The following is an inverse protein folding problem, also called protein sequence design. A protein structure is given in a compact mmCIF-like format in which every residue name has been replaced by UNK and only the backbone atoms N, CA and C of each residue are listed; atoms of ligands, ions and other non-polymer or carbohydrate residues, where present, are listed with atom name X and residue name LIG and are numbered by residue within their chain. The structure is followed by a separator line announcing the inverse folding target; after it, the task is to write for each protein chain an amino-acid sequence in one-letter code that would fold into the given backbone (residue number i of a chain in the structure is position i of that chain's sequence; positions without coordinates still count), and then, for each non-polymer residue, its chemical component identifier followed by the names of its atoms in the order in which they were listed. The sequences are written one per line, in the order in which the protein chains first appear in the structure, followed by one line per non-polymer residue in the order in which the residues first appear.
data_IF_521395781059
#
_entry.id   IF_521395781059
#
_cell.length_a   1.000
_cell.length_b   1.000
_cell.length_c   1.000
_cell.angle_alpha   90.00
_cell.angle_beta   90.00
_cell.angle_gamma   90.00
#
_symmetry.space_group_name_H-M   'P 1'
#
loop_
_entity.id
_entity.type
_entity.pdbx_description
1 polymer ?
#
# COMPACT_ATOMS: atom_id res chain seq x y z
N UNK A 1 12.94 -34.51 -27.91
CA UNK A 1 13.52 -33.59 -26.44
C UNK A 1 14.39 -32.89 -27.24
N UNK A 2 14.33 -31.81 -27.79
CA UNK A 2 15.29 -30.73 -28.13
C UNK A 2 14.84 -29.79 -27.95
N UNK A 3 13.74 -28.88 -27.44
CA UNK A 3 13.29 -27.23 -27.21
C UNK A 3 13.81 -26.82 -25.68
N UNK A 4 14.48 -27.29 -25.02
CA UNK A 4 14.67 -26.82 -23.87
C UNK A 4 15.93 -26.33 -23.51
N UNK A 5 16.96 -25.99 -24.34
CA UNK A 5 18.25 -25.34 -24.17
C UNK A 5 18.28 -23.76 -24.82
N UNK A 6 17.73 -23.61 -25.43
CA UNK A 6 17.28 -22.11 -26.08
C UNK A 6 16.63 -21.57 -24.89
N UNK A 7 15.55 -21.65 -24.48
CA UNK A 7 14.77 -20.85 -23.50
C UNK A 7 15.20 -20.47 -22.31
N UNK A 8 16.47 -21.55 -21.45
CA UNK A 8 16.40 -21.08 -20.75
C UNK A 8 17.22 -20.34 -20.63
N UNK A 9 18.57 -19.46 -21.00
CA UNK A 9 19.48 -18.52 -21.62
C UNK A 9 18.57 -17.25 -21.94
N UNK A 10 17.23 -17.54 -22.65
CA UNK A 10 16.27 -15.78 -22.75
C UNK A 10 15.46 -15.81 -21.13
N UNK A 11 15.19 -16.79 -20.82
CA UNK A 11 14.58 -16.48 -19.72
C UNK A 11 14.93 -15.75 -18.47
N UNK A 12 16.87 -16.21 -18.27
CA UNK A 12 17.35 -15.78 -16.85
C UNK A 12 17.62 -14.65 -17.50
N UNK A 13 17.81 -13.76 -18.93
CA UNK A 13 17.92 -12.62 -19.23
C UNK A 13 16.97 -11.71 -19.41
N UNK A 14 15.76 -12.12 -18.73
CA UNK A 14 14.22 -11.46 -18.75
C UNK A 14 14.20 -10.85 -17.47
N UNK A 15 14.45 -11.83 -16.50
CA UNK A 15 14.27 -11.60 -15.14
C UNK A 15 15.03 -11.03 -14.74
N UNK A 16 16.75 -11.17 -15.18
CA UNK A 16 17.79 -9.68 -15.00
C UNK A 16 17.35 -8.45 -15.11
N UNK A 17 16.26 -8.19 -16.45
CA UNK A 17 15.86 -7.40 -17.36
C UNK A 17 14.79 -6.61 -16.12
N UNK A 18 14.13 -7.59 -15.91
CA UNK A 18 13.04 -7.03 -14.95
C UNK A 18 13.19 -6.76 -13.71
N UNK A 19 14.28 -7.58 -12.83
CA UNK A 19 14.26 -7.29 -11.60
C UNK A 19 15.29 -5.60 -11.88
N UNK A 20 16.22 -5.54 -12.87
CA UNK A 20 16.46 -4.19 -12.82
C UNK A 20 16.07 -2.94 -13.12
N UNK A 21 14.80 -3.00 -13.77
CA UNK A 21 13.98 -2.23 -14.25
C UNK A 21 13.22 -1.78 -12.77
N UNK A 22 12.82 -2.80 -11.97
CA UNK A 22 12.34 -2.48 -11.07
C UNK A 22 13.11 -1.62 -9.16
N UNK A 23 14.31 -2.76 -9.66
CA UNK A 23 15.22 -1.88 -8.79
C UNK A 23 15.33 -0.53 -9.17
N UNK A 24 15.69 -0.43 -10.36
CA UNK A 24 16.11 1.54 -10.58
C UNK A 24 14.74 2.15 -10.68
N UNK A 25 13.26 1.59 -10.41
CA UNK A 25 12.24 2.17 -10.15
C UNK A 25 11.89 2.92 -8.85
N UNK A 26 12.64 1.64 -7.88
CA UNK A 26 12.18 1.56 -6.63
C UNK A 26 12.73 2.47 -5.80
N UNK A 27 13.69 3.10 -6.61
CA UNK A 27 14.95 4.31 -6.04
C UNK A 27 15.12 6.10 -6.72
N UNK A 28 13.63 5.99 -7.36
CA UNK A 28 13.62 7.10 -8.10
C UNK A 28 12.21 7.29 -6.79
N UNK A 29 12.30 9.36 -6.79
CA UNK A 29 11.55 9.84 -5.73
C UNK A 29 11.55 11.21 -6.97
N UNK A 30 10.23 11.51 -6.81
CA UNK A 30 9.84 13.15 -7.36
C UNK A 30 10.70 14.37 -7.47
N UNK A 31 10.64 14.56 -5.80
CA UNK A 31 11.61 16.03 -5.85
C UNK A 31 12.71 15.59 -5.74
N UNK A 32 13.18 14.18 -5.27
CA UNK A 32 15.02 14.22 -5.17
C UNK A 32 15.32 13.61 -6.70
N UNK A 33 14.37 13.32 -7.76
CA UNK A 33 14.75 12.54 -8.92
C UNK A 33 15.39 13.92 -10.18
N UNK A 34 16.39 13.27 -10.68
CA UNK A 34 16.97 14.03 -11.76
C UNK A 34 15.95 14.13 -13.11
N UNK A 35 16.04 14.68 -14.23
CA UNK A 35 15.35 14.37 -15.32
C UNK A 35 15.18 13.09 -15.95
N UNK A 36 17.01 12.66 -15.97
CA UNK A 36 16.63 11.18 -16.54
C UNK A 36 16.07 10.38 -15.58
N UNK A 37 15.98 10.12 -14.52
CA UNK A 37 15.18 9.56 -13.59
C UNK A 37 13.51 9.80 -13.67
N UNK A 38 12.98 11.03 -14.04
CA UNK A 38 11.88 11.21 -14.70
C UNK A 38 11.22 10.58 -15.77
N UNK A 39 11.97 10.91 -17.01
CA UNK A 39 12.04 10.13 -18.12
C UNK A 39 12.08 8.78 -17.99
N UNK A 40 12.91 7.83 -17.32
CA UNK A 40 13.14 6.50 -17.11
C UNK A 40 12.12 6.34 -16.61
N UNK A 41 11.40 6.86 -15.58
CA UNK A 41 9.97 6.25 -14.74
C UNK A 41 8.92 6.52 -16.15
N UNK A 42 8.93 7.61 -16.55
CA UNK A 42 7.44 7.85 -17.65
C UNK A 42 7.48 6.58 -18.62
N UNK A 43 8.79 6.43 -19.13
CA UNK A 43 9.14 5.12 -19.94
C UNK A 43 8.73 3.56 -19.85
N UNK A 44 8.85 3.22 -18.26
CA UNK A 44 8.97 1.79 -17.24
C UNK A 44 7.44 2.01 -16.86
N UNK A 45 6.19 2.56 -17.01
CA UNK A 45 5.28 2.99 -16.28
C UNK A 45 3.52 2.47 -16.94
N UNK A 46 2.86 1.95 -16.93
CA UNK A 46 1.61 1.70 -17.69
C UNK A 46 0.64 3.03 -17.56
N UNK A 47 -0.09 3.35 -18.23
CA UNK A 47 -1.89 3.86 -17.68
C UNK A 47 -2.29 3.68 -16.58
N UNK A 48 -2.03 2.03 -16.33
CA UNK A 48 -2.89 1.91 -15.57
C UNK A 48 -1.94 1.63 -14.34
N UNK A 49 -0.98 1.73 -14.29
CA UNK A 49 -0.24 1.73 -13.10
C UNK A 49 -0.39 3.49 -12.70
N UNK A 50 -0.04 3.96 -13.44
CA UNK A 50 -0.61 5.72 -12.77
C UNK A 50 -1.81 6.40 -12.76
N UNK A 51 -2.79 5.52 -12.92
CA UNK A 51 -4.03 5.54 -12.86
C UNK A 51 -4.70 5.44 -11.39
N UNK A 52 -3.93 4.45 -10.50
CA UNK A 52 -4.19 4.01 -9.28
C UNK A 52 -3.80 5.19 -8.31
N UNK A 53 -2.76 6.56 -8.86
CA UNK A 53 -2.44 7.50 -8.00
C UNK A 53 -2.80 8.53 -8.68
N UNK A 54 -4.05 8.71 -9.29
CA UNK A 54 -5.40 9.58 -9.96
C UNK A 54 -4.51 10.47 -11.18
N UNK A 55 -3.98 10.13 -11.43
CA UNK A 55 -3.02 10.11 -13.27
C UNK A 55 -3.74 9.18 -14.40
N UNK A 56 -4.79 9.65 -15.20
CA UNK A 56 -5.33 8.18 -15.61
C UNK A 56 -4.36 8.16 -17.29
N UNK A 57 -3.44 8.84 -17.41
CA UNK A 57 -2.51 8.34 -18.48
C UNK A 57 -0.73 8.50 -17.78
N UNK A 58 -0.08 8.03 -18.30
CA UNK A 58 1.48 8.51 -18.33
C UNK A 58 1.83 10.39 -18.52
N UNK A 59 0.81 10.53 -19.62
CA UNK A 59 0.94 11.82 -19.82
C UNK A 59 0.22 12.90 -19.18
N UNK A 60 -0.26 12.23 -18.16
CA UNK A 60 -0.92 13.11 -16.95
C UNK A 60 -0.39 13.23 -16.18
N UNK A 61 0.78 12.26 -15.80
CA UNK A 61 1.77 11.98 -15.15
C UNK A 61 2.97 13.24 -15.23
N UNK A 62 3.24 12.76 -16.73
CA UNK A 62 4.65 13.74 -17.04
C UNK A 62 4.25 14.89 -16.99
N UNK A 63 3.01 15.55 -16.74
CA UNK A 63 2.13 17.26 -16.37
C UNK A 63 2.83 17.43 -15.31
N UNK A 64 3.17 16.30 -14.15
CA UNK A 64 2.84 16.69 -12.82
C UNK A 64 3.54 15.73 -12.26
N UNK A 65 4.68 15.57 -12.76
CA UNK A 65 5.88 14.33 -12.63
C UNK A 65 6.38 13.86 -11.62
N UNK A 66 6.54 15.44 -10.58
CA UNK A 66 7.35 15.26 -9.30
C UNK A 66 5.71 14.92 -8.13
N UNK A 67 4.86 15.28 -8.25
CA UNK A 67 3.88 14.62 -7.42
C UNK A 67 3.90 13.60 -7.34
N UNK A 68 3.50 13.38 -9.09
CA UNK A 68 2.81 11.93 -9.56
C UNK A 68 4.01 10.48 -8.85
N UNK A 69 5.42 10.90 -8.92
CA UNK A 69 5.77 9.73 -8.80
C UNK A 69 5.85 9.86 -6.79
N UNK A 70 6.13 11.06 -6.64
CA UNK A 70 6.18 10.86 -4.92
C UNK A 70 7.55 11.46 -4.00
N UNK A 71 7.44 11.42 -3.08
CA UNK A 71 8.58 11.91 -2.01
C UNK A 71 9.32 10.23 -2.06
N UNK A 72 8.98 9.61 -2.00
CA UNK A 72 9.27 8.37 -1.06
C UNK A 72 10.10 7.50 -1.46
N UNK A 73 11.11 6.78 -1.76
CA UNK A 73 11.76 5.78 -2.26
C UNK A 73 11.14 4.50 -1.61
N UNK A 74 10.92 3.67 -2.60
CA UNK A 74 10.75 2.10 -1.79
C UNK A 74 12.18 1.36 -1.41
N UNK A 75 12.13 0.13 -0.46
CA UNK A 75 13.16 0.05 -0.51
C UNK A 75 14.24 -1.42 -1.50
N UNK A 76 15.23 -1.56 -1.49
CA UNK A 76 15.36 -2.50 -2.89
C UNK A 76 15.08 -3.82 -2.64
N UNK A 77 14.24 -4.23 -3.71
CA UNK A 77 13.60 -5.25 -3.68
C UNK A 77 14.35 -6.53 -3.66
N UNK A 78 13.97 -7.70 -3.60
CA UNK A 78 14.63 -9.04 -3.38
C UNK A 78 14.19 -9.59 -4.61
N UNK A 79 15.15 -10.28 -5.39
CA UNK A 79 15.32 -10.51 -6.65
C UNK A 79 14.68 -12.19 -6.68
N UNK A 80 14.87 -12.85 -5.21
CA UNK A 80 13.61 -14.18 -5.02
C UNK A 80 12.18 -14.37 -4.88
N UNK A 81 11.85 -12.58 -4.49
CA UNK A 81 10.02 -12.50 -4.99
C UNK A 81 9.77 -12.16 -6.62
N UNK A 82 10.82 -11.80 -7.15
CA UNK A 82 10.67 -11.58 -8.36
C UNK A 82 9.66 -13.19 -9.34
N UNK A 83 8.89 -13.05 -9.83
CA UNK A 83 8.36 -14.53 -10.76
C UNK A 83 7.92 -13.68 -12.43
N UNK A 84 8.15 -14.26 -13.18
CA UNK A 84 8.29 -14.09 -14.71
C UNK A 84 7.00 -15.36 -15.28
N UNK A 85 6.23 -14.88 -15.93
CA UNK A 85 5.34 -15.71 -16.95
C UNK A 85 5.15 -15.23 -18.54
N UNK A 86 5.98 -15.30 -19.33
CA UNK A 86 6.05 -14.93 -20.71
C UNK A 86 6.48 -12.96 -20.08
N UNK A 87 5.60 -12.31 -20.94
CA UNK A 87 5.41 -11.00 -20.95
C UNK A 87 4.41 -10.36 -19.43
N UNK A 88 4.78 -11.24 -18.66
CA UNK A 88 4.07 -11.01 -17.09
C UNK A 88 4.63 -11.27 -16.77
N UNK A 89 4.50 -10.53 -15.25
CA UNK A 89 5.21 -11.38 -13.81
C UNK A 89 4.79 -10.20 -12.60
N UNK A 90 5.21 -10.88 -11.65
CA UNK A 90 5.12 -10.31 -10.22
C UNK A 90 6.29 -10.42 -9.40
N UNK A 91 6.58 -8.68 -8.39
CA UNK A 91 7.35 -8.90 -7.36
C UNK A 91 7.05 -8.40 -5.73
N UNK A 92 7.51 -8.67 -5.04
CA UNK A 92 6.86 -7.99 -3.76
C UNK A 92 8.16 -7.12 -3.50
N UNK A 93 7.74 -5.48 -3.21
CA UNK A 93 8.60 -4.50 -3.25
C UNK A 93 7.98 -4.04 -1.74
N UNK A 94 8.79 -3.32 -0.76
CA UNK A 94 8.65 -3.15 0.62
C UNK A 94 9.24 -1.15 0.43
N UNK A 95 8.13 -0.33 1.73
CA UNK A 95 8.74 0.82 1.71
C UNK A 95 8.33 0.69 3.36
N UNK A 96 9.63 1.37 3.60
CA UNK A 96 10.12 1.58 4.90
C UNK A 96 9.66 3.00 5.21
N UNK A 97 8.57 3.71 6.07
CA UNK A 97 8.34 4.71 6.86
C UNK A 97 8.49 5.00 8.02
N UNK A 98 8.74 6.12 8.67
CA UNK A 98 8.97 6.96 9.82
C UNK A 98 7.78 7.47 10.39
N UNK A 99 6.71 7.22 11.23
CA UNK A 99 6.36 7.62 12.10
C UNK A 99 6.37 8.88 12.29
N UNK A 100 5.52 9.87 12.81
CA UNK A 100 6.09 11.04 13.58
C UNK A 100 6.76 10.97 15.15
N UNK A 101 6.67 9.89 16.09
CA UNK A 101 7.07 9.22 16.75
C UNK A 101 8.53 8.95 16.35
N UNK A 102 8.85 8.43 15.83
CA UNK A 102 10.33 7.75 14.68
C UNK A 102 10.46 6.37 15.16
N UNK A 103 8.82 5.92 15.23
CA UNK A 103 8.95 4.32 14.77
C UNK A 103 8.99 4.14 13.23
N UNK A 104 9.33 2.80 12.94
CA UNK A 104 9.68 2.53 11.86
C UNK A 104 8.44 1.50 11.10
N UNK A 105 7.66 1.86 9.88
CA UNK A 105 6.90 0.81 10.03
C UNK A 105 7.47 0.50 8.12
N UNK A 106 7.09 -0.90 8.20
CA UNK A 106 7.40 -1.85 7.03
C UNK A 106 6.06 -2.16 6.47
N UNK A 107 5.95 -1.03 4.91
CA UNK A 107 4.86 -1.35 4.05
C UNK A 107 5.18 -3.11 2.93
N UNK A 108 4.50 -4.11 2.60
CA UNK A 108 4.97 -4.76 2.01
C UNK A 108 3.86 -4.57 0.17
N UNK A 109 4.26 -4.40 -0.83
CA UNK A 109 3.30 -4.15 -1.78
C UNK A 109 3.75 -5.68 -2.60
N UNK A 110 2.33 -5.98 -3.62
CA UNK A 110 2.94 -6.73 -4.48
C UNK A 110 2.95 -6.11 -5.94
N UNK A 111 3.71 -6.05 -6.93
CA UNK A 111 3.76 -5.27 -7.90
C UNK A 111 3.55 -6.07 -8.86
N UNK A 112 2.62 -5.88 -10.35
CA UNK A 112 2.50 -5.98 -11.33
C UNK A 112 3.52 -5.34 -12.04
N UNK A 113 4.00 -6.32 -12.82
CA UNK A 113 5.05 -5.45 -14.36
C UNK A 113 4.78 -6.55 -15.22
N UNK A 114 4.66 -5.67 -16.83
CA UNK A 114 4.49 -6.49 -17.94
C UNK A 114 5.46 -5.79 -18.86
N UNK A 115 5.49 -6.74 -20.15
CA UNK A 115 6.53 -6.18 -20.78
C UNK A 115 5.82 -5.63 -22.42
N UNK A 116 5.93 -4.34 -22.87
CA UNK A 116 5.17 -3.62 -23.58
C UNK A 116 6.13 -3.57 -24.60
N UNK A 117 6.23 -3.92 -26.46
CA UNK A 117 7.14 -3.18 -27.13
C UNK A 117 8.61 -3.36 -26.78
N UNK A 118 8.32 -4.35 -25.93
CA UNK A 118 10.42 -5.21 -25.77
C UNK A 118 10.62 -4.61 -24.27
N UNK A 119 10.40 -3.65 -23.60
CA UNK A 119 10.57 -2.78 -22.26
C UNK A 119 9.45 -3.59 -21.17
N UNK A 120 10.15 -3.89 -19.92
CA UNK A 120 9.43 -3.83 -18.53
C UNK A 120 8.87 -2.56 -18.27
N UNK A 121 7.95 -2.44 -17.67
CA UNK A 121 7.06 -1.82 -16.77
C UNK A 121 6.27 -2.38 -15.60
N UNK A 122 5.97 -0.90 -15.29
CA UNK A 122 5.05 -1.36 -14.08
C UNK A 122 3.65 -1.31 -14.16
N UNK A 123 2.86 -2.04 -13.78
CA UNK A 123 1.39 -2.23 -14.64
C UNK A 123 0.25 -2.01 -13.08
N UNK A 124 0.51 -2.40 -12.15
CA UNK A 124 -0.28 -2.76 -11.52
C UNK A 124 0.34 -3.13 -9.72
N UNK A 125 -0.53 -2.30 -8.52
CA UNK A 125 0.35 -1.94 -7.22
C UNK A 125 -0.41 -2.66 -6.47
N UNK A 126 -0.31 -3.73 -5.74
CA UNK A 126 -1.92 -3.72 -4.38
C UNK A 126 -1.11 -4.10 -2.89
N UNK A 127 -1.39 -4.07 -2.23
CA UNK A 127 -0.78 -4.35 -0.89
C UNK A 127 -0.89 -5.36 -0.53
N UNK A 128 0.54 -5.88 -0.22
CA UNK A 128 1.53 -6.99 -0.14
C UNK A 128 0.68 -7.92 1.45
N UNK A 129 1.32 -9.04 1.97
CA UNK A 129 1.20 -9.59 3.02
C UNK A 129 2.59 -9.18 4.10
N UNK A 130 2.14 -8.77 5.25
CA UNK A 130 3.14 -8.51 6.24
C UNK A 130 3.72 -10.08 6.98
N UNK A 131 5.14 -9.82 6.88
CA UNK A 131 5.51 -11.09 7.78
C UNK A 131 4.49 -11.14 9.35
N UNK A 132 3.80 -12.64 9.27
CA UNK A 132 3.20 -12.75 10.64
C UNK A 132 3.73 -13.87 11.61
N UNK A 133 4.35 -13.15 12.55
CA UNK A 133 5.02 -14.11 13.47
C UNK A 133 4.06 -15.03 13.78
N UNK A 134 4.41 -16.55 13.95
CA UNK A 134 3.81 -18.54 13.99
C UNK A 134 3.23 -17.66 15.58
N UNK A 135 2.01 -18.19 15.39
CA UNK A 135 1.34 -18.17 16.72
C UNK A 135 0.54 -17.06 17.12
N UNK A 136 0.56 -15.95 16.35
CA UNK A 136 -0.23 -14.85 16.21
C UNK A 136 -1.50 -14.79 15.98
N UNK A 137 -2.84 -14.76 16.43
CA UNK A 137 -4.11 -14.26 15.95
C UNK A 137 -4.33 -13.93 14.39
N UNK A 138 -5.12 -14.41 13.90
CA UNK A 138 -5.65 -13.44 12.79
C UNK A 138 -6.93 -13.27 12.96
N UNK A 139 -7.39 -12.10 12.78
CA UNK A 139 -8.54 -11.21 12.69
C UNK A 139 -8.72 -10.83 11.54
N UNK A 140 -9.98 -11.59 10.63
CA UNK A 140 -10.65 -11.49 9.51
C UNK A 140 -11.04 -9.77 9.76
N UNK A 141 -10.87 -9.29 8.44
CA UNK A 141 -11.23 -8.23 8.48
C UNK A 141 -11.69 -7.38 7.11
N UNK A 142 -13.26 -7.56 7.15
CA UNK A 142 -13.90 -6.95 5.23
C UNK A 142 -13.62 -5.61 5.07
N UNK A 143 -13.28 -5.01 4.21
CA UNK A 143 -13.27 -3.54 3.92
C UNK A 143 -14.96 -3.46 2.93
N UNK A 144 -15.83 -3.10 3.13
CA UNK A 144 -16.93 -2.90 3.08
C UNK A 144 -17.22 -1.46 1.86
N UNK A 145 -18.05 -1.49 1.14
CA UNK A 145 -17.87 0.10 1.00
C UNK A 145 -18.52 1.50 2.47
N UNK A 146 -17.82 1.88 2.39
CA UNK A 146 -17.26 2.55 3.81
C UNK A 146 -17.73 2.11 5.08
N UNK A 147 -17.62 0.97 4.76
CA UNK A 147 -17.49 -0.11 6.43
C UNK A 147 -16.05 -0.39 6.63
N UNK A 148 -15.85 -0.67 7.83
CA UNK A 148 -14.97 -2.00 8.12
C UNK A 148 -15.86 -2.81 9.00
N UNK A 149 -15.69 -3.68 8.56
CA UNK A 149 -16.68 -5.10 9.41
C UNK A 149 -15.78 -6.04 9.92
N UNK A 150 -15.70 -6.67 11.36
CA UNK A 150 -14.48 -6.89 12.10
C UNK A 150 -15.85 -7.74 12.88
N UNK A 151 -15.44 -9.24 13.32
CA UNK A 151 -16.09 -9.52 14.48
C UNK A 151 -15.31 -9.18 16.15
N UNK A 152 -15.78 -8.02 16.40
CA UNK A 152 -15.09 -7.49 17.69
C UNK A 152 -15.62 -7.98 19.18
N UNK A 153 -17.22 -9.15 18.97
CA UNK A 153 -17.21 -9.31 20.00
C UNK A 153 -16.56 -10.89 20.38
N UNK A 154 -15.32 -11.16 19.30
CA UNK A 154 -14.50 -12.51 19.96
C UNK A 154 -13.57 -11.57 20.44
N UNK A 155 -13.38 -12.29 21.61
CA UNK A 155 -12.66 -12.20 22.57
C UNK A 155 -10.79 -11.49 22.34
N UNK A 156 -10.32 -11.57 20.68
CA UNK A 156 -9.92 -11.74 20.06
C UNK A 156 -8.90 -10.35 19.65
N UNK A 157 -9.82 -9.11 20.24
CA UNK A 157 -9.47 -7.80 20.29
C UNK A 157 -8.75 -6.97 21.85
N UNK A 158 -8.33 -8.63 22.86
CA UNK A 158 -7.98 -8.42 24.02
C UNK A 158 -6.56 -7.73 23.52
N UNK A 159 -5.67 -7.09 24.67
CA UNK A 159 -4.35 -7.07 24.92
C UNK A 159 -3.57 -8.40 24.45
N UNK A 160 -2.47 -8.26 23.25
CA UNK A 160 -1.63 -9.16 22.93
C UNK A 160 -1.10 -8.88 21.33
N UNK A 161 -0.92 -9.81 20.66
CA UNK A 161 -0.59 -10.20 19.57
C UNK A 161 -1.75 -10.87 18.66
N UNK A 162 -1.76 -10.32 17.57
CA UNK A 162 -3.11 -10.49 16.54
C UNK A 162 -2.21 -10.42 15.18
N UNK A 163 -2.69 -10.37 14.19
CA UNK A 163 -2.89 -9.75 13.02
C UNK A 163 -4.14 -9.46 12.27
N UNK A 164 -4.19 -8.59 11.42
CA UNK A 164 -5.27 -8.35 10.68
C UNK A 164 -5.50 -9.97 9.20
N UNK A 165 -6.36 -10.19 8.79
CA UNK A 165 -6.61 -10.56 7.67
C UNK A 165 -7.84 -10.19 7.13
N UNK A 166 -7.03 -8.95 5.94
CA UNK A 166 -7.93 -7.87 4.80
C UNK A 166 -8.54 -8.59 4.35
N UNK A 167 -9.64 -8.50 3.54
CA UNK A 167 -10.42 -8.83 2.39
C UNK A 167 -10.96 -7.32 2.13
N UNK A 168 -10.93 -6.75 0.79
CA UNK A 168 -11.49 -5.87 -0.12
C UNK A 168 -12.78 -6.36 -0.33
N UNK A 169 -14.09 -5.98 -0.20
CA UNK A 169 -15.29 -6.97 -0.47
C UNK A 169 -16.28 -5.84 -1.34
N UNK A 170 -15.59 -4.48 -0.93
CA UNK A 170 -15.68 -2.97 -1.55
C UNK A 170 -15.20 -3.31 -3.50
N UNK A 171 -16.16 -2.16 -4.02
CA UNK A 171 -15.66 -2.35 -5.46
C UNK A 171 -14.85 -0.60 -5.62
N UNK A 172 -14.37 -0.40 -4.63
CA UNK A 172 -13.66 0.56 -4.71
C UNK A 172 -12.15 0.37 -4.36
N UNK A 173 -10.95 0.54 -4.13
CA UNK A 173 -9.76 0.28 -3.73
C UNK A 173 -9.80 0.97 -2.37
N UNK A 174 -9.66 0.29 -1.41
CA UNK A 174 -9.47 1.30 0.19
C UNK A 174 -8.62 0.64 1.21
N UNK A 175 -8.14 1.36 1.97
CA UNK A 175 -6.91 0.94 3.08
C UNK A 175 -7.61 0.72 4.45
N UNK A 176 -6.60 0.53 5.06
CA UNK A 176 -6.57 0.10 6.64
C UNK A 176 -5.58 0.98 7.02
N UNK A 177 -5.80 2.02 7.82
CA UNK A 177 -4.78 2.33 8.44
C UNK A 177 -5.60 2.78 10.17
N UNK A 178 -4.19 2.27 11.00
CA UNK A 178 -4.75 1.78 12.55
C UNK A 178 -4.34 2.69 13.44
N UNK A 179 -4.86 3.07 13.82
CA UNK A 179 -4.10 3.63 15.12
C UNK A 179 -4.58 4.30 16.57
N UNK A 180 -4.01 4.25 17.60
CA UNK A 180 -4.08 4.28 18.89
C UNK A 180 -4.45 6.20 18.86
N UNK A 181 -5.36 6.03 20.23
CA UNK A 181 -5.82 7.49 20.24
C UNK A 181 -5.45 7.88 21.96
N UNK A 182 -4.50 8.59 22.36
CA UNK A 182 -4.38 8.58 23.13
C UNK A 182 -5.15 9.38 24.44
N UNK A 183 -5.89 10.46 23.59
CA UNK A 183 -6.61 11.35 24.21
C UNK A 183 -7.96 10.75 24.21
N UNK A 184 -8.85 11.51 25.46
CA UNK A 184 -10.36 11.18 25.42
C UNK A 184 -10.83 12.68 24.54
N UNK A 185 -11.87 11.86 23.85
CA UNK A 185 -12.63 13.11 22.56
C UNK A 185 -13.43 11.93 21.47
N UNK A 186 -14.35 12.60 20.87
CA UNK A 186 -14.83 11.93 19.29
C UNK A 186 -13.52 11.96 18.95
N UNK A 187 -13.32 11.23 17.85
CA UNK A 187 -12.33 11.02 17.03
C UNK A 187 -11.80 11.81 15.84
N UNK A 188 -12.93 12.23 15.14
CA UNK A 188 -12.79 13.59 14.74
C UNK A 188 -12.27 15.35 15.15
N UNK A 189 -12.63 14.99 16.38
CA UNK A 189 -12.28 16.30 16.93
C UNK A 189 -10.30 15.75 17.61
N UNK A 190 -9.96 14.92 17.82
CA UNK A 190 -8.96 13.98 17.93
C UNK A 190 -8.09 14.56 16.34
N UNK A 191 -8.89 14.18 15.01
CA UNK A 191 -8.53 14.21 13.50
C UNK A 191 -8.10 15.90 13.60
N UNK A 192 -8.58 16.29 13.94
CA UNK A 192 -8.11 18.14 13.72
C UNK A 192 -6.72 18.39 14.44
N UNK A 193 -6.08 17.36 15.42
CA UNK A 193 -4.96 17.93 15.63
C UNK A 193 -3.60 17.44 14.25
N UNK A 194 -4.30 16.83 13.30
CA UNK A 194 -3.57 16.29 12.20
C UNK A 194 -2.83 17.78 11.09
N UNK A 195 -1.96 17.84 11.07
CA UNK A 195 -0.82 18.89 10.67
C UNK A 195 -0.46 18.63 9.15
N UNK A 196 0.74 18.61 8.50
CA UNK A 196 0.69 18.87 6.88
C UNK A 196 1.69 17.86 7.49
N UNK A 197 2.46 17.33 8.58
CA UNK A 197 3.17 16.92 8.88
C UNK A 197 2.87 15.13 9.49
N UNK A 198 1.48 15.31 9.51
CA UNK A 198 1.21 14.15 10.59
C UNK A 198 0.41 14.85 11.32
N UNK A 199 -0.44 13.51 12.22
CA UNK A 199 -1.18 13.78 13.95
C UNK A 199 -0.63 14.19 14.33
N UNK A 200 -0.32 15.05 16.03
CA UNK A 200 0.66 14.82 16.37
C UNK A 200 0.33 13.63 17.69
N UNK A 201 1.76 13.48 17.57
CA UNK A 201 1.81 12.14 18.33
C UNK A 201 1.95 11.77 19.72
N UNK A 202 1.53 13.16 20.21
CA UNK A 202 0.61 12.85 21.28
C UNK A 202 -0.53 12.73 21.94
N UNK A 203 -1.09 12.58 20.66
CA UNK A 203 -2.66 12.84 20.37
C UNK A 203 -3.29 11.63 19.60
N UNK A 204 -2.59 11.34 18.46
CA UNK A 204 -3.15 9.81 17.62
C UNK A 204 -1.23 9.38 17.80
N UNK A 205 -1.47 7.94 18.25
CA UNK A 205 -0.34 6.92 17.84
C UNK A 205 -0.59 6.44 16.43
N UNK A 206 0.02 6.45 14.98
CA UNK A 206 -0.20 5.26 13.65
C UNK A 206 0.50 4.38 14.43
N UNK A 207 -0.04 3.02 14.00
CA UNK A 207 0.47 1.93 13.98
C UNK A 207 0.49 0.71 12.75
N UNK A 208 -0.07 1.18 11.94
CA UNK A 208 0.16 0.24 11.12
C UNK A 208 -0.85 1.26 9.60
N UNK A 209 -0.53 0.15 8.47
CA UNK A 209 -1.38 0.71 7.32
C UNK A 209 -1.62 -0.78 6.26
N UNK A 210 -2.34 -0.90 5.47
CA UNK A 210 -2.41 -1.33 4.29
C UNK A 210 -3.27 -0.80 3.00
N UNK A 211 -2.23 -0.55 2.18
CA UNK A 211 -2.87 0.28 1.05
C UNK A 211 -2.13 -0.21 -0.05
N UNK A 212 -2.55 0.15 -1.54
CA UNK A 212 -3.86 -0.14 -1.60
C UNK A 212 -4.53 -1.62 -1.86
N UNK A 213 -5.50 -1.87 -0.83
CA UNK A 213 -5.96 -3.15 -0.91
C UNK A 213 -6.98 -2.43 -1.98
N UNK A 214 -6.85 -3.71 -3.22
CA UNK A 214 -7.87 -3.79 -4.28
C UNK A 214 -9.04 -4.52 -4.51
N UNK A 215 -10.11 -3.61 -4.62
CA UNK A 215 -11.62 -4.62 -5.15
C UNK A 215 -11.14 -5.91 -5.43
N UNK A 216 -11.55 -7.09 -4.23
CA UNK A 216 -11.72 -8.50 -4.24
C UNK A 216 -10.34 -9.13 -4.00
N UNK A 217 -9.21 -8.38 -3.33
CA UNK A 217 -8.19 -8.48 -3.10
C UNK A 217 -7.82 -8.57 -1.64
N UNK A 218 -7.03 -9.15 -0.88
CA UNK A 218 -6.67 -9.00 0.06
C UNK A 218 -5.36 -9.12 0.52
N UNK A 219 -5.18 -8.79 2.02
CA UNK A 219 -3.26 -8.71 2.39
C UNK A 219 -3.88 -8.56 4.17
N UNK A 220 -2.14 -9.52 4.69
CA UNK A 220 -2.62 -9.31 5.91
C UNK A 220 -1.18 -8.25 6.36
N UNK A 221 -2.37 -7.91 7.91
CA UNK A 221 -1.28 -6.59 8.23
C UNK A 221 -0.86 -7.02 9.84
N UNK A 222 0.29 -7.06 9.84
CA UNK A 222 0.94 -6.94 11.10
C UNK A 222 0.56 -6.29 12.59
N UNK A 223 0.14 -6.32 13.46
CA UNK A 223 -0.32 -5.32 14.22
C UNK A 223 1.11 -5.49 15.73
N UNK A 224 1.04 -4.21 15.89
CA UNK A 224 2.27 -4.48 16.95
C UNK A 224 1.32 -5.06 18.33
N UNK A 225 2.06 -5.49 19.55
CA UNK A 225 1.48 -5.85 20.67
C UNK A 225 0.89 -4.28 21.03
N UNK A 226 -0.87 -4.71 21.21
CA UNK A 226 -1.58 -3.30 21.61
C UNK A 226 -2.05 -3.38 23.01
N UNK A 227 -1.37 -2.39 23.87
CA UNK A 227 -1.92 -1.84 25.39
C UNK A 227 -3.34 -2.00 25.14
N UNK A 228 -3.82 -1.99 27.35
CA UNK A 228 -5.50 -2.18 26.89
C UNK A 228 -5.59 0.31 26.45
N UNK A 229 -6.25 0.45 25.85
CA UNK A 229 -6.56 1.51 25.16
C UNK A 229 -7.23 1.61 24.23
N UNK A 230 -8.05 2.53 23.41
CA UNK A 230 -8.82 3.59 22.63
C UNK A 230 -7.93 3.12 21.04
N UNK A 231 -8.46 2.44 19.78
CA UNK A 231 -8.08 2.13 18.55
C UNK A 231 -8.95 2.77 17.98
N UNK A 232 -8.75 3.42 16.68
CA UNK A 232 -9.50 3.09 15.44
C UNK A 232 -8.66 2.69 14.29
N UNK A 233 -9.50 2.39 13.12
CA UNK A 233 -9.55 1.39 11.79
C UNK A 233 -10.31 2.84 10.67
N UNK A 234 -9.11 3.60 9.68
CA UNK A 234 -9.52 4.68 9.23
C UNK A 234 -9.24 4.23 7.79
N UNK A 235 -9.88 4.82 6.11
CA UNK A 235 -9.68 4.93 5.54
C UNK A 235 -9.85 6.03 5.25
N UNK A 236 -8.35 7.16 4.26
CA UNK A 236 -8.09 8.42 4.03
C UNK A 236 -8.61 8.49 2.58
N UNK A 237 -8.44 7.50 2.03
CA UNK A 237 -8.77 7.18 0.25
C UNK A 237 -9.94 7.81 0.01
N UNK A 238 -9.75 8.96 -1.05
CA UNK A 238 -10.88 9.72 -1.33
C UNK A 238 -11.66 8.73 -2.37
N UNK A 239 -13.25 9.19 -2.50
CA UNK A 239 -14.45 8.47 -3.30
C UNK A 239 -14.44 8.54 -4.75
N UNK A 240 -13.63 7.35 -5.09
CA UNK A 240 -13.75 7.57 -6.77
C UNK A 240 -15.27 7.75 -6.85
N UNK A 241 -16.46 7.49 -6.54
CA UNK A 241 -18.12 6.99 -7.35
C UNK A 241 -18.34 7.99 -7.67
N UNK A 242 -18.12 9.14 -6.79
CA UNK A 242 -18.39 10.57 -6.87
C UNK A 242 -17.66 11.64 -8.51
N UNK A 243 -17.95 12.21 -9.65
CA UNK A 243 -17.33 13.05 -10.47
C UNK A 243 -17.12 14.52 -9.83
N UNK A 244 -15.62 14.34 -10.07
CA UNK A 244 -15.16 16.16 -9.79
C UNK A 244 -13.74 16.02 -9.35
N UNK A 245 -13.25 17.41 -8.68
CA UNK A 245 -11.84 17.40 -8.33
C UNK A 245 -11.64 17.17 -6.93
N UNK A 246 -13.25 17.45 -6.50
CA UNK A 246 -13.16 17.58 -4.77
C UNK A 246 -13.95 15.91 -4.65
N UNK A 247 -13.26 15.13 -3.81
CA UNK A 247 -13.72 13.85 -3.75
C UNK A 247 -13.66 13.89 -2.17
N UNK A 248 -14.50 13.31 -1.64
CA UNK A 248 -14.86 13.43 0.27
C UNK A 248 -13.60 12.26 0.27
N UNK A 249 -13.32 12.22 1.34
CA UNK A 249 -12.37 10.67 1.96
C UNK A 249 -13.08 9.64 2.39
N UNK A 250 -12.92 8.90 2.16
CA UNK A 250 -14.39 7.19 2.98
C UNK A 250 -14.42 7.66 4.18
N UNK A 251 -13.12 8.20 5.21
CA UNK A 251 -13.59 8.49 6.71
C UNK A 251 -15.07 9.09 6.96
N UNK A 252 -14.78 10.43 5.98
CA UNK A 252 -15.92 11.24 5.81
C UNK A 252 -17.29 11.15 5.65
N UNK A 253 -17.06 9.58 5.03
CA UNK A 253 -18.56 9.15 4.42
C UNK A 253 -18.76 7.89 5.06
N UNK A 254 -18.27 7.57 6.59
CA UNK A 254 -18.15 6.85 7.76
C UNK A 254 -17.63 5.56 7.47
N UNK A 255 -16.16 5.50 6.59
CA UNK A 255 -15.27 4.55 6.88
C UNK A 255 -14.59 4.67 7.85
N UNK A 256 -14.53 4.41 8.84
CA UNK A 256 -14.12 4.76 10.67
C UNK A 256 -14.72 3.65 11.21
N UNK A 257 -13.63 3.02 12.37
CA UNK A 257 -14.37 2.22 12.99
C UNK A 257 -13.57 1.98 14.64
N UNK A 258 -14.11 2.35 15.48
CA UNK A 258 -13.38 2.26 16.91
C UNK A 258 -13.55 1.28 17.57
N UNK A 259 -12.51 0.77 18.32
CA UNK A 259 -12.34 0.03 19.25
C UNK A 259 -12.11 0.08 20.34
N UNK A 260 -11.77 -0.74 21.44
CA UNK A 260 -11.64 -0.80 22.95
C UNK A 260 -10.73 -2.15 22.79
N UNK A 261 -9.57 -2.05 23.33
CA UNK A 261 -8.57 -3.15 24.08
C UNK A 261 -8.61 -3.01 25.33
N UNK A 262 -8.95 -4.37 26.41
CA UNK A 262 -8.86 -4.53 27.51
C UNK A 262 -7.45 -5.06 27.81
#
# INVERSE_FOLDING_TARGET
MIACMSVLGACANQEDEAFEMVTKMASITGPGGTQEDHDYYLEHVTDNFNSLWGYPTVADCAADIVECIGEDAMDPPKKDSLKIDGDSGSITVTQTEYSPSGDTMKMAFNTGIVKEDGVWKLDSISAGDDEIPSGVQLVPLELNEMVFSYDSTNASLKSGKFAFDIENKGDQVHEAVLLHLKKEGPLMELMESMGPDGPDPEVIGFLGVKVPVMPGAGAKMAVPELEAGRYALICFLPDTSVPGEEKPPHFALGMVSEFTVE
#
